data_IF_888190592116
#
_entry.id   IF_888190592116
#
_cell.length_a   1.000
_cell.length_b   1.000
_cell.length_c   1.000
_cell.angle_alpha   90.00
_cell.angle_beta   90.00
_cell.angle_gamma   90.00
#
_symmetry.space_group_name_H-M   'P 1'
#
loop_
_entity.id
_entity.type
_entity.pdbx_description
1 polymer ?
#
# COMPACT_ATOMS: atom_id res chain seq x y z
N UNK A 1 -8.06 -19.64 55.40
CA UNK A 1 -9.05 -20.76 55.34
C UNK A 1 -10.42 -19.37 54.28
N UNK A 2 -10.49 -18.32 54.66
CA UNK A 2 -11.34 -17.96 54.09
C UNK A 2 -10.88 -16.88 52.78
N UNK A 3 -9.64 -16.52 52.91
CA UNK A 3 -8.84 -15.94 51.55
C UNK A 3 -8.65 -16.47 50.57
N UNK A 4 -8.60 -17.77 50.85
CA UNK A 4 -8.17 -18.99 49.55
C UNK A 4 -9.11 -19.39 48.84
N UNK A 5 -10.80 -19.28 49.73
CA UNK A 5 -12.14 -19.76 48.64
C UNK A 5 -12.29 -18.20 48.61
N UNK A 6 -11.73 -17.14 48.56
CA UNK A 6 -12.55 -15.85 47.68
C UNK A 6 -11.31 -15.78 46.69
N UNK A 7 -10.06 -15.80 46.34
CA UNK A 7 -9.52 -16.21 45.42
C UNK A 7 -9.74 -17.15 44.59
N UNK A 8 -10.63 -18.84 45.12
CA UNK A 8 -10.95 -19.57 44.24
C UNK A 8 -12.26 -18.97 43.22
N UNK A 9 -13.10 -17.92 43.93
CA UNK A 9 -14.01 -17.61 43.31
C UNK A 9 -14.14 -16.28 42.63
N UNK A 10 -13.04 -15.99 42.68
CA UNK A 10 -12.78 -14.47 41.45
C UNK A 10 -12.18 -15.11 40.32
N UNK A 11 -11.82 -16.73 40.04
CA UNK A 11 -11.25 -17.10 39.14
C UNK A 11 -11.97 -17.66 38.21
N UNK A 12 -13.32 -18.35 39.20
CA UNK A 12 -14.03 -18.84 38.35
C UNK A 12 -15.08 -17.86 37.45
N UNK A 13 -14.96 -16.47 38.09
CA UNK A 13 -15.65 -15.40 37.36
C UNK A 13 -14.88 -14.79 36.24
N UNK A 14 -13.68 -15.22 35.98
CA UNK A 14 -13.04 -14.76 34.77
C UNK A 14 -12.78 -15.76 33.67
N UNK A 15 -13.24 -16.97 33.84
CA UNK A 15 -13.50 -17.97 33.00
C UNK A 15 -15.25 -17.51 32.66
N UNK A 16 -15.53 -16.57 31.73
CA UNK A 16 -16.22 -16.24 30.99
C UNK A 16 -16.07 -16.94 29.68
N UNK A 17 -16.86 -17.67 29.36
CA UNK A 17 -16.53 -18.58 28.32
C UNK A 17 -16.85 -17.71 26.81
N UNK A 18 -15.96 -17.82 26.14
CA UNK A 18 -16.24 -17.21 24.88
C UNK A 18 -16.76 -17.64 24.13
N UNK A 19 -18.39 -17.46 23.20
CA UNK A 19 -18.70 -18.25 22.52
C UNK A 19 -17.86 -18.81 21.33
N UNK A 20 -17.63 -19.94 21.29
CA UNK A 20 -17.48 -20.60 20.44
C UNK A 20 -18.44 -20.47 18.83
N UNK A 21 -17.65 -19.53 18.25
CA UNK A 21 -17.37 -18.99 16.66
C UNK A 21 -17.67 -19.76 16.15
N UNK A 22 -18.78 -21.15 15.20
CA UNK A 22 -18.07 -21.83 14.24
C UNK A 22 -17.94 -20.96 13.01
N UNK A 23 -16.27 -22.09 12.68
CA UNK A 23 -15.97 -21.55 11.56
C UNK A 23 -16.65 -21.48 9.98
N UNK A 24 -18.16 -21.83 10.31
CA UNK A 24 -18.96 -21.77 9.91
C UNK A 24 -19.97 -20.52 9.19
N UNK A 25 -19.69 -19.01 9.64
CA UNK A 25 -20.55 -18.05 9.48
C UNK A 25 -19.75 -17.09 9.01
N UNK A 26 -18.55 -17.34 8.77
CA UNK A 26 -17.60 -16.04 8.51
C UNK A 26 -16.97 -15.93 7.10
N UNK A 27 -17.92 -16.76 6.09
CA UNK A 27 -18.22 -17.23 4.58
C UNK A 27 -19.46 -15.91 4.09
N UNK A 28 -20.20 -15.66 4.54
CA UNK A 28 -21.54 -15.05 4.62
C UNK A 28 -20.82 -13.76 4.19
N UNK A 29 -20.03 -12.68 4.83
CA UNK A 29 -19.95 -11.57 5.36
C UNK A 29 -19.05 -10.51 4.25
N UNK A 30 -18.07 -11.50 3.28
CA UNK A 30 -17.06 -11.03 2.44
C UNK A 30 -18.29 -10.74 1.28
N UNK A 31 -18.78 -9.74 0.59
CA UNK A 31 -19.27 -9.61 -0.30
C UNK A 31 -18.49 -10.99 -1.93
N UNK A 32 -19.12 -11.49 -2.12
CA UNK A 32 -18.42 -12.61 -3.22
C UNK A 32 -18.19 -11.31 -4.44
N UNK A 33 -16.84 -10.91 -4.88
CA UNK A 33 -16.74 -10.31 -5.71
C UNK A 33 -16.20 -10.93 -7.12
N UNK A 34 -17.71 -11.49 -8.05
CA UNK A 34 -17.28 -12.46 -8.88
C UNK A 34 -16.38 -11.81 -10.07
N UNK A 35 -15.30 -12.41 -10.14
CA UNK A 35 -14.77 -12.50 -11.21
C UNK A 35 -14.81 -13.06 -12.41
N UNK A 36 -15.58 -12.95 -13.06
CA UNK A 36 -16.46 -12.89 -14.98
C UNK A 36 -14.90 -12.37 -15.56
N UNK A 37 -14.00 -13.27 -15.49
CA UNK A 37 -13.02 -13.33 -16.15
C UNK A 37 -13.75 -13.90 -17.80
N UNK A 38 -14.14 -12.85 -18.22
CA UNK A 38 -14.51 -13.59 -20.21
C UNK A 38 -13.01 -13.58 -20.34
N UNK A 39 -12.37 -15.18 -20.46
CA UNK A 39 -11.69 -15.30 -21.63
C UNK A 39 -11.68 -14.77 -23.03
N UNK A 40 -11.57 -13.69 -23.87
CA UNK A 40 -11.39 -13.83 -25.20
C UNK A 40 -9.93 -13.72 -25.37
N UNK A 41 -9.66 -15.31 -25.99
CA UNK A 41 -8.56 -15.06 -26.47
C UNK A 41 -8.59 -14.29 -27.78
N UNK A 42 -7.76 -13.36 -27.74
CA UNK A 42 -6.99 -12.50 -29.17
C UNK A 42 -5.70 -12.40 -28.46
N UNK A 43 -4.73 -13.06 -29.93
CA UNK A 43 -3.53 -12.58 -30.47
C UNK A 43 -3.18 -11.26 -29.90
N UNK A 44 -2.38 -10.71 -29.16
CA UNK A 44 -1.51 -9.61 -28.98
C UNK A 44 -2.03 -8.86 -27.58
N UNK A 45 -1.17 -8.55 -26.71
CA UNK A 45 -1.65 -8.03 -25.47
C UNK A 45 -2.47 -7.53 -24.93
N UNK A 46 -2.45 -8.55 -24.13
CA UNK A 46 -3.42 -8.39 -22.69
C UNK A 46 -3.39 -6.88 -22.22
N UNK A 47 -4.31 -5.92 -22.49
CA UNK A 47 -4.20 -4.83 -21.99
C UNK A 47 -5.33 -5.16 -21.15
N UNK A 48 -4.62 -4.93 -19.31
CA UNK A 48 -5.56 -4.98 -18.31
C UNK A 48 -5.96 -3.25 -18.34
N UNK A 49 -7.42 -3.77 -18.66
CA UNK A 49 -8.40 -2.33 -18.01
C UNK A 49 -8.56 -2.52 -16.80
N UNK A 50 -7.51 -1.54 -16.11
CA UNK A 50 -8.51 -0.92 -14.83
C UNK A 50 -9.06 -0.35 -14.39
N UNK A 51 -9.85 -0.66 -14.01
CA UNK A 51 -11.70 -0.75 -13.39
C UNK A 51 -11.42 1.32 -12.97
N UNK A 52 -12.29 2.15 -13.94
CA UNK A 52 -12.25 3.22 -13.44
C UNK A 52 -12.62 3.28 -12.02
N UNK A 53 -13.26 2.25 -11.56
CA UNK A 53 -13.65 1.97 -10.10
C UNK A 53 -12.75 1.59 -9.23
N UNK A 54 -11.88 1.19 -9.83
CA UNK A 54 -10.47 1.01 -8.61
C UNK A 54 -9.62 2.11 -8.63
N UNK A 55 -9.65 2.88 -9.85
CA UNK A 55 -8.49 3.68 -9.98
C UNK A 55 -9.35 5.17 -8.63
N UNK A 56 -10.74 5.12 -9.00
CA UNK A 56 -11.71 5.83 -7.86
C UNK A 56 -11.23 5.56 -6.60
N UNK A 57 -11.38 4.39 -6.12
CA UNK A 57 -10.96 4.19 -4.54
C UNK A 57 -9.64 4.07 -4.40
N UNK A 58 -8.77 3.83 -4.74
CA UNK A 58 -7.21 4.15 -4.17
C UNK A 58 -6.34 4.12 -5.34
N UNK A 59 -5.37 5.62 -5.57
CA UNK A 59 -4.58 5.65 -6.31
C UNK A 59 -3.87 7.10 -5.67
N UNK A 60 -2.54 6.93 -6.53
CA UNK A 60 -1.63 8.21 -6.50
C UNK A 60 -1.86 9.16 -7.60
N UNK A 61 -1.97 10.55 -7.66
CA UNK A 61 -1.81 11.34 -8.65
C UNK A 61 -0.58 11.91 -8.11
N UNK A 62 0.60 12.67 -9.64
CA UNK A 62 1.58 13.68 -8.84
C UNK A 62 1.41 14.55 -10.23
N UNK A 63 0.97 15.71 -10.09
CA UNK A 63 0.93 16.69 -11.08
C UNK A 63 1.80 16.61 -12.60
N UNK A 64 3.03 17.00 -11.73
CA UNK A 64 4.41 17.13 -12.13
C UNK A 64 4.91 16.11 -13.62
N UNK A 65 4.55 15.13 -13.10
CA UNK A 65 5.01 14.15 -13.74
C UNK A 65 3.96 13.17 -14.81
N UNK A 66 2.68 14.31 -14.80
CA UNK A 66 1.35 13.63 -15.44
C UNK A 66 1.16 12.13 -14.76
N UNK A 67 1.54 11.79 -13.92
CA UNK A 67 1.04 10.25 -13.54
C UNK A 67 -0.19 10.45 -12.37
N UNK A 68 -1.15 9.36 -13.06
CA UNK A 68 -1.77 8.70 -12.15
C UNK A 68 -2.06 7.62 -11.74
N UNK A 69 -2.58 6.61 -11.04
CA UNK A 69 -2.61 5.46 -11.50
C UNK A 69 -2.90 4.93 -10.09
N UNK A 70 -3.37 3.70 -10.15
CA UNK A 70 -4.15 2.90 -8.82
C UNK A 70 -2.82 2.26 -7.99
N UNK A 71 -3.08 1.73 -6.88
CA UNK A 71 -2.84 1.23 -5.67
C UNK A 71 -3.15 0.40 -4.87
N UNK A 72 -2.43 -0.59 -5.05
CA UNK A 72 -2.96 -2.34 -4.46
C UNK A 72 -1.68 -2.39 -3.24
N UNK A 73 -2.61 -3.26 -2.23
CA UNK A 73 -2.03 -4.09 -1.58
C UNK A 73 -0.43 -4.70 -1.77
N UNK A 74 0.51 -4.71 -0.95
CA UNK A 74 1.64 -5.85 -1.44
C UNK A 74 2.55 -5.04 -2.52
N UNK A 75 4.13 -5.79 -2.25
CA UNK A 75 5.14 -5.44 -3.45
C UNK A 75 5.11 -7.03 -4.13
N UNK A 76 4.55 -7.77 -4.38
CA UNK A 76 4.95 -8.60 -4.78
C UNK A 76 4.69 -8.15 -6.78
N UNK A 77 5.59 -8.91 -7.45
CA UNK A 77 5.69 -8.87 -8.70
C UNK A 77 4.59 -8.82 -9.54
N UNK A 78 3.12 -9.76 -8.92
CA UNK A 78 1.69 -9.69 -9.61
C UNK A 78 1.59 -8.16 -9.34
N UNK A 79 1.68 -7.66 -8.48
CA UNK A 79 0.67 -6.69 -8.26
C UNK A 79 1.93 -5.29 -9.17
N UNK A 80 3.23 -5.48 -8.45
CA UNK A 80 4.15 -3.82 -9.80
C UNK A 80 3.79 -4.35 -10.90
N UNK A 81 3.85 -5.47 -11.84
CA UNK A 81 3.36 -5.45 -13.16
C UNK A 81 1.97 -4.68 -13.73
N UNK A 82 1.42 -4.45 -12.90
CA UNK A 82 -0.24 -3.92 -12.89
C UNK A 82 -0.24 -2.28 -12.09
N UNK A 83 -0.17 -2.37 -11.01
CA UNK A 83 -0.15 -1.15 -10.24
C UNK A 83 1.04 -0.66 -9.21
N UNK A 84 0.84 0.38 -8.49
CA UNK A 84 1.75 0.85 -7.62
C UNK A 84 1.46 -0.37 -6.36
N UNK A 85 2.52 -0.83 -5.87
CA UNK A 85 1.95 -1.66 -4.69
C UNK A 85 2.66 -0.77 -3.38
N UNK A 86 1.66 -1.09 -2.14
CA UNK A 86 1.54 -0.20 -0.93
C UNK A 86 2.75 -1.38 -0.23
N UNK A 87 3.64 -1.04 0.46
CA UNK A 87 4.04 -1.72 1.65
C UNK A 87 3.56 -1.94 2.90
N UNK A 88 3.17 -3.54 2.74
CA UNK A 88 1.82 -3.80 3.94
C UNK A 88 2.70 -3.63 5.30
N UNK A 89 3.79 -3.31 5.77
CA UNK A 89 4.30 -2.82 7.19
C UNK A 89 4.36 -1.66 7.26
N UNK A 90 3.30 -0.83 6.21
CA UNK A 90 3.63 0.42 6.54
C UNK A 90 2.28 1.02 7.05
N UNK A 91 1.83 2.78 6.96
CA UNK A 91 0.37 2.51 7.46
C UNK A 91 0.24 2.90 5.61
N UNK A 92 -1.40 2.98 5.86
CA UNK A 92 -2.44 3.28 5.06
C UNK A 92 -3.28 4.58 4.78
N UNK A 93 -2.96 5.23 5.79
CA UNK A 93 -4.14 6.61 6.22
C UNK A 93 -2.88 7.76 7.10
N UNK A 94 -2.42 7.05 8.11
CA UNK A 94 -1.92 7.87 8.89
C UNK A 94 -0.08 7.72 8.89
N UNK A 95 0.33 8.59 9.67
CA UNK A 95 1.76 8.32 9.66
C UNK A 95 2.44 7.90 8.45
N UNK A 96 3.17 6.81 8.26
CA UNK A 96 4.11 6.76 7.06
C UNK A 96 3.70 5.28 5.83
N UNK A 97 3.13 6.01 4.43
CA UNK A 97 2.59 5.55 4.07
C UNK A 97 3.72 5.07 2.39
N UNK A 98 4.37 3.82 2.52
CA UNK A 98 5.04 3.05 1.63
C UNK A 98 4.65 3.31 0.68
N UNK A 99 5.24 3.29 -0.66
CA UNK A 99 4.76 2.66 -2.49
C UNK A 99 6.02 2.52 -2.81
N UNK A 100 5.13 1.43 -4.23
CA UNK A 100 6.51 0.95 -4.47
C UNK A 100 6.08 0.82 -6.09
N UNK A 101 7.06 0.84 -7.18
CA UNK A 101 6.37 0.81 -8.59
C UNK A 101 8.01 0.62 -9.43
N UNK A 102 7.74 -0.24 -10.72
CA UNK A 102 8.85 -0.29 -11.56
C UNK A 102 9.07 1.42 -12.32
N UNK A 103 10.47 1.66 -12.46
CA UNK A 103 11.27 2.38 -13.13
C UNK A 103 11.28 2.41 -14.21
N UNK A 104 11.30 1.08 -15.16
CA UNK A 104 11.58 0.66 -16.57
C UNK A 104 11.64 -0.73 -16.59
N UNK A 105 11.44 -1.25 -17.89
CA UNK A 105 11.40 -2.85 -18.48
C UNK A 105 10.51 -3.40 -18.28
N UNK A 106 9.42 -3.22 -18.06
CA UNK A 106 7.68 -3.18 -17.77
C UNK A 106 6.56 -2.75 -18.61
N UNK A 107 5.56 -2.91 -18.57
CA UNK A 107 4.41 -2.32 -19.25
C UNK A 107 4.24 -1.18 -18.30
N UNK A 108 4.11 -1.39 -17.19
CA UNK A 108 3.89 -0.19 -16.32
C UNK A 108 5.11 0.39 -15.90
N UNK A 109 5.54 1.32 -15.94
CA UNK A 109 6.60 2.26 -15.19
C UNK A 109 6.32 3.32 -14.38
N UNK A 110 5.32 2.69 -13.50
CA UNK A 110 4.69 4.46 -12.71
C UNK A 110 5.68 5.43 -12.35
N UNK A 111 6.91 4.73 -11.83
CA UNK A 111 8.21 5.53 -10.89
C UNK A 111 9.02 5.76 -11.76
N UNK A 112 8.93 5.65 -13.24
CA UNK A 112 10.02 6.09 -14.09
C UNK A 112 10.19 7.46 -14.40
N UNK A 113 9.39 8.76 -13.96
CA UNK A 113 9.89 10.07 -13.93
C UNK A 113 9.78 10.48 -12.82
N UNK A 114 9.77 9.94 -11.48
CA UNK A 114 10.45 10.32 -10.34
C UNK A 114 11.52 10.75 -10.03
N UNK A 115 12.36 10.58 -10.99
CA UNK A 115 13.74 11.51 -11.49
C UNK A 115 13.65 12.97 -11.89
N UNK A 116 12.34 13.36 -12.35
CA UNK A 116 12.08 14.72 -12.94
C UNK A 116 11.53 15.75 -11.94
N UNK A 117 11.21 14.74 -10.67
CA UNK A 117 10.19 15.73 -9.43
C UNK A 117 11.42 16.92 -8.57
N UNK A 118 10.98 17.55 -7.55
CA UNK A 118 11.61 18.40 -7.23
C UNK A 118 11.29 18.69 -5.84
N UNK A 119 12.00 19.09 -4.60
CA UNK A 119 11.11 19.94 -3.44
C UNK A 119 10.21 20.64 -3.86
N UNK A 120 8.91 20.40 -2.89
CA UNK A 120 7.82 21.48 -2.78
C UNK A 120 7.40 20.76 -3.94
N UNK A 121 7.35 20.23 -5.07
CA UNK A 121 6.29 19.43 -5.96
C UNK A 121 4.94 18.23 -5.20
N UNK A 122 4.16 18.47 -5.47
CA UNK A 122 2.64 17.84 -5.03
C UNK A 122 2.30 16.68 -5.36
N UNK A 123 2.28 15.69 -4.32
CA UNK A 123 1.93 14.57 -4.19
C UNK A 123 0.14 14.03 -3.49
N UNK A 124 -0.49 13.38 -4.65
CA UNK A 124 -2.12 13.59 -3.87
C UNK A 124 -2.38 11.78 -3.42
N UNK A 125 -2.76 11.71 -2.58
CA UNK A 125 -2.94 10.39 -2.75
C UNK A 125 -4.70 10.00 -1.75
N UNK A 126 -4.81 8.68 -2.33
CA UNK A 126 -6.31 8.96 -1.72
C UNK A 126 -6.35 7.16 -1.57
N UNK A 127 -7.04 6.72 -0.73
CA UNK A 127 -7.73 5.40 -0.08
C UNK A 127 -8.90 5.55 0.37
N UNK A 128 -9.81 5.03 -0.06
CA UNK A 128 -11.06 5.04 0.31
C UNK A 128 -11.82 6.53 0.26
N UNK A 129 -12.16 6.85 1.44
CA UNK A 129 -12.40 8.37 2.04
C UNK A 129 -11.36 9.11 2.55
N UNK A 130 -10.24 8.51 2.73
CA UNK A 130 -9.03 9.61 2.80
C UNK A 130 -8.09 10.02 1.49
N UNK A 131 -8.32 10.86 1.88
CA UNK A 131 -7.39 11.89 0.73
C UNK A 131 -6.54 12.97 1.18
N UNK A 132 -5.52 13.06 0.97
CA UNK A 132 -4.67 13.75 1.25
C UNK A 132 -3.56 14.56 0.32
N UNK A 133 -2.93 16.07 0.70
CA UNK A 133 -1.90 16.18 -0.59
C UNK A 133 -0.51 16.48 0.21
N UNK A 134 0.64 16.04 -0.23
CA UNK A 134 1.53 16.06 0.75
C UNK A 134 2.69 17.10 -0.61
N UNK A 135 3.54 17.47 0.33
CA UNK A 135 4.67 18.47 -0.37
C UNK A 135 6.16 17.21 -0.42
N UNK A 136 6.85 17.48 -1.43
CA UNK A 136 8.31 17.05 -1.26
C UNK A 136 8.98 17.72 -0.61
N UNK A 137 9.37 16.94 0.27
CA UNK A 137 10.91 17.40 1.14
C UNK A 137 12.24 16.83 1.27
N UNK A 138 12.25 15.42 0.75
CA UNK A 138 13.07 15.13 0.81
C UNK A 138 13.29 13.66 -0.95
N UNK A 139 14.58 14.05 -1.70
CA UNK A 139 14.83 13.10 -2.83
C UNK A 139 16.04 12.74 -2.64
N UNK A 140 15.96 11.14 -2.77
CA UNK A 140 17.32 10.95 -1.85
C UNK A 140 17.96 9.64 -3.18
N UNK A 141 19.03 8.84 -3.24
CA UNK A 141 19.28 7.55 -4.11
C UNK A 141 19.78 7.00 -2.16
N UNK A 142 19.29 5.39 -1.75
CA UNK A 142 19.46 4.88 -0.74
C UNK A 142 20.34 4.26 -1.25
N UNK A 143 20.83 2.84 -0.22
CA UNK A 143 21.05 1.31 -0.55
C UNK A 143 20.00 0.78 -0.55
N UNK A 144 19.49 -0.46 -1.30
CA UNK A 144 18.69 -1.11 -1.71
C UNK A 144 18.50 -1.94 -0.30
N UNK A 145 19.31 -1.72 0.78
CA UNK A 145 19.21 -2.43 1.87
C UNK A 145 18.65 -1.39 3.35
N UNK A 146 18.44 -0.35 2.95
CA UNK A 146 18.03 0.73 4.21
C UNK A 146 16.66 0.95 3.71
N UNK A 147 15.68 0.19 4.83
CA UNK A 147 14.58 0.50 5.02
C UNK A 147 14.02 1.59 5.94
N UNK A 148 14.68 2.22 6.54
CA UNK A 148 14.91 3.12 7.34
C UNK A 148 13.68 4.56 7.08
N UNK A 149 13.71 4.43 5.38
CA UNK A 149 12.61 5.78 5.52
C UNK A 149 11.27 5.20 5.68
N UNK A 150 11.03 3.77 5.35
CA UNK A 150 9.78 3.12 5.65
C UNK A 150 9.54 3.10 7.39
N UNK A 151 10.30 3.33 8.12
CA UNK A 151 9.81 3.73 9.67
C UNK A 151 8.74 4.08 10.02
N UNK A 152 8.01 3.47 10.74
CA UNK A 152 6.94 4.78 11.55
C UNK A 152 7.48 5.91 11.99
N UNK A 153 6.27 7.14 11.70
CA UNK A 153 6.25 8.35 12.14
C UNK A 153 5.03 8.88 12.52
N UNK A 154 5.31 9.75 13.53
CA UNK A 154 3.66 10.44 14.07
C UNK A 154 3.49 11.80 13.20
N UNK A 155 4.14 12.02 12.55
CA UNK A 155 4.23 13.04 10.78
C UNK A 155 3.30 12.31 9.64
N UNK A 156 2.39 12.55 9.47
CA UNK A 156 2.07 12.38 7.61
C UNK A 156 3.21 12.45 6.60
N UNK A 157 3.57 11.17 6.34
CA UNK A 157 3.90 10.99 5.18
C UNK A 157 4.25 10.10 3.96
N UNK A 158 4.62 10.62 3.15
CA UNK A 158 3.85 9.47 2.18
C UNK A 158 5.85 9.12 1.64
N UNK A 159 6.44 8.15 1.30
CA UNK A 159 7.41 7.34 0.55
C UNK A 159 7.63 6.72 -0.70
N UNK A 160 7.93 7.10 -2.09
CA UNK A 160 7.81 6.27 -2.76
C UNK A 160 9.38 5.81 -2.98
N UNK A 161 9.20 4.51 -3.49
CA UNK A 161 10.16 3.87 -3.28
C UNK A 161 10.22 3.07 -5.07
N UNK A 162 12.03 3.28 -6.35
CA UNK A 162 11.95 2.50 -7.27
C UNK A 162 12.96 2.36 -7.47
N UNK A 163 13.45 1.75 -8.23
CA UNK A 163 14.81 0.89 -8.94
C UNK A 163 15.84 2.36 -9.27
N UNK A 164 17.13 2.23 -9.18
CA UNK A 164 18.05 3.59 -9.99
C UNK A 164 18.17 2.77 -11.48
N UNK A 165 18.32 3.16 -12.19
CA UNK A 165 18.58 2.36 -13.79
C UNK A 165 20.33 2.24 -13.62
N UNK A 166 20.35 1.21 -14.50
CA UNK A 166 22.09 0.30 -14.04
C UNK A 166 22.61 0.09 -12.95
N UNK A 167 21.85 0.95 -11.70
CA UNK A 167 22.30 0.74 -10.18
C UNK A 167 21.55 -0.35 -9.25
N UNK A 168 21.64 -1.89 -9.34
CA UNK A 168 20.76 -2.49 -8.61
C UNK A 168 20.90 -2.80 -7.36
N UNK A 169 22.11 -2.18 -7.26
CA UNK A 169 22.36 -1.75 -4.99
C UNK A 169 21.41 -0.77 -5.03
N UNK A 170 20.89 0.57 -5.50
CA UNK A 170 19.97 1.25 -5.22
C UNK A 170 19.09 1.41 -5.56
N UNK A 171 18.54 2.49 -4.80
CA UNK A 171 16.83 2.84 -4.88
C UNK A 171 16.86 4.38 -5.15
N UNK A 172 15.95 5.02 -5.68
CA UNK A 172 15.58 5.99 -5.23
C UNK A 172 14.79 6.36 -4.72
N UNK A 173 14.61 7.34 -3.49
CA UNK A 173 13.47 7.54 -2.22
C UNK A 173 12.96 8.95 -2.66
N UNK A 174 11.79 9.06 -2.63
CA UNK A 174 11.35 10.44 -2.38
C UNK A 174 9.95 10.61 -1.32
N UNK A 175 10.29 11.04 -0.29
CA UNK A 175 9.58 11.23 0.49
C UNK A 175 9.00 12.67 0.80
N UNK A 176 7.73 12.98 1.24
CA UNK A 176 6.62 14.16 0.87
C UNK A 176 5.85 13.92 2.24
N UNK A 177 5.36 15.32 2.87
CA UNK A 177 4.83 15.58 4.45
C UNK A 177 3.72 16.31 3.84
N UNK A 178 2.75 16.28 4.42
CA UNK A 178 1.75 17.30 4.63
C UNK A 178 1.48 18.28 4.88
#
# INVERSE_FOLDING_TARGET
LIITIIIFLILDILFIKTPNISEKNMSNIIPKINFNLKKEKINNKIKINISDEELEKCYIEIPKINLKAPIAEGTEENTLNTKIGHFSETDLTLGNIGLAAHNRGYEYNYFGDLKKLKIDDEIIYKYLDYKKTYKIDIIEIIKNTDWSYLDKTEENKITLITCVENEPKYRRCVQATE
#
